data_IF_586506584738
#
_entry.id   IF_586506584738
#
_cell.length_a   1.000
_cell.length_b   1.000
_cell.length_c   1.000
_cell.angle_alpha   90.00
_cell.angle_beta   90.00
_cell.angle_gamma   90.00
#
_symmetry.space_group_name_H-M   'P 1'
#
loop_
_entity.id
_entity.type
_entity.pdbx_description
1 polymer ?
#
# COMPACT_ATOMS: atom_id res chain seq x y z
N UNK A 1 -31.51 1.78 11.27
CA UNK A 1 -31.97 2.70 10.37
C UNK A 1 -30.71 2.19 9.34
N UNK A 2 -31.11 1.66 8.42
CA UNK A 2 -29.70 0.58 7.42
C UNK A 2 -29.43 2.18 6.38
N UNK A 3 -27.99 2.41 6.14
CA UNK A 3 -27.45 2.77 5.62
C UNK A 3 -27.64 2.28 4.50
N UNK A 4 -28.10 2.88 2.91
CA UNK A 4 -28.17 1.79 1.81
C UNK A 4 -26.89 2.33 1.08
N UNK A 5 -26.48 1.75 0.82
CA UNK A 5 -25.06 1.74 0.16
C UNK A 5 -25.25 1.40 -1.15
N UNK A 6 -25.29 3.23 -2.36
CA UNK A 6 -25.24 3.00 -3.57
C UNK A 6 -24.44 2.61 -4.47
N UNK A 7 -25.01 1.62 -5.20
CA UNK A 7 -24.56 0.78 -6.13
C UNK A 7 -23.72 1.98 -6.82
N UNK A 8 -22.40 1.53 -6.82
CA UNK A 8 -21.20 2.03 -7.80
C UNK A 8 -21.32 1.59 -9.20
N UNK A 9 -22.07 3.07 -10.04
CA UNK A 9 -22.41 2.79 -11.09
C UNK A 9 -20.98 2.37 -12.11
N UNK A 10 -20.94 1.58 -12.72
CA UNK A 10 -19.49 1.19 -13.58
C UNK A 10 -19.55 2.40 -14.72
N UNK A 11 -19.31 3.45 -14.44
CA UNK A 11 -18.37 4.54 -15.56
C UNK A 11 -16.96 4.49 -15.50
N UNK A 12 -15.78 3.94 -16.00
CA UNK A 12 -14.33 4.28 -16.26
C UNK A 12 -14.01 5.30 -15.26
N UNK A 13 -14.41 6.10 -14.21
CA UNK A 13 -13.87 6.87 -13.52
C UNK A 13 -13.53 6.05 -11.95
N UNK A 14 -12.43 5.63 -11.93
CA UNK A 14 -11.78 5.12 -10.64
C UNK A 14 -12.28 5.86 -9.27
N UNK A 15 -12.84 4.83 -8.52
CA UNK A 15 -13.41 5.22 -7.39
C UNK A 15 -12.71 7.09 -6.67
N UNK A 16 -13.48 7.22 -6.47
CA UNK A 16 -12.61 9.13 -5.29
C UNK A 16 -12.64 9.04 -4.50
N UNK A 17 -11.34 8.66 -3.92
CA UNK A 17 -11.45 8.16 -2.28
C UNK A 17 -12.03 10.19 -1.77
N UNK A 18 -13.35 9.93 -0.87
CA UNK A 18 -13.53 10.70 -0.43
C UNK A 18 -13.50 10.91 0.73
N UNK A 19 -13.09 11.13 2.16
CA UNK A 19 -12.89 10.68 3.03
C UNK A 19 -12.58 9.82 4.05
N UNK A 20 -11.44 9.52 3.67
CA UNK A 20 -9.95 8.33 3.63
C UNK A 20 -10.36 7.52 3.44
N UNK A 21 -11.53 6.63 2.61
CA UNK A 21 -11.56 5.49 1.97
C UNK A 21 -10.43 4.87 1.38
N UNK A 22 -10.23 3.59 1.79
CA UNK A 22 -9.17 2.50 1.17
C UNK A 22 -9.33 2.40 -0.21
N UNK A 23 -8.72 2.50 -1.48
CA UNK A 23 -9.12 2.10 -2.62
C UNK A 23 -7.95 0.93 -3.22
N UNK A 24 -8.52 0.38 -4.08
CA UNK A 24 -7.37 -0.43 -4.93
C UNK A 24 -6.87 -0.56 -5.50
N UNK A 25 -5.78 -0.81 -6.35
CA UNK A 25 -4.93 -0.55 -7.33
C UNK A 25 -4.19 -1.69 -7.85
N UNK A 26 -4.88 -2.46 -9.26
CA UNK A 26 -3.83 -4.22 -9.65
C UNK A 26 -3.39 -3.20 -10.86
N UNK A 27 -2.56 -3.93 -11.09
CA UNK A 27 -1.52 -3.87 -12.30
C UNK A 27 -1.07 -4.99 -12.80
N UNK A 28 -1.18 -5.38 -14.22
CA UNK A 28 -0.97 -6.83 -15.12
C UNK A 28 -0.02 -6.40 -16.28
N UNK A 29 1.29 -6.29 -15.48
CA UNK A 29 2.23 -5.92 -17.11
C UNK A 29 2.82 -6.91 -17.78
N UNK A 30 2.85 -6.99 -18.80
CA UNK A 30 3.68 -8.32 -19.58
C UNK A 30 4.92 -7.82 -19.26
N UNK A 31 6.09 -8.70 -18.96
CA UNK A 31 7.56 -8.76 -18.80
C UNK A 31 8.29 -9.25 -19.72
N UNK A 32 8.89 -8.91 -20.40
CA UNK A 32 10.22 -8.95 -21.32
C UNK A 32 11.31 -10.22 -20.47
N UNK A 33 11.45 -11.01 -21.80
CA UNK A 33 12.40 -12.19 -21.50
C UNK A 33 13.36 -11.94 -20.11
N UNK A 34 14.35 -10.62 -19.96
CA UNK A 34 15.37 -9.99 -19.21
C UNK A 34 14.69 -10.10 -17.71
N UNK A 35 13.34 -9.61 -17.48
CA UNK A 35 12.83 -9.90 -16.32
C UNK A 35 12.12 -11.37 -15.39
N UNK A 36 12.22 -12.15 -16.60
CA UNK A 36 11.97 -13.76 -16.26
C UNK A 36 13.51 -14.15 -15.08
N UNK A 37 14.24 -13.34 -15.13
CA UNK A 37 15.47 -13.94 -14.40
C UNK A 37 15.83 -12.51 -13.43
N UNK A 38 15.52 -11.29 -13.85
CA UNK A 38 15.87 -10.11 -12.48
C UNK A 38 14.55 -10.07 -11.81
N UNK A 39 13.27 -10.37 -11.83
CA UNK A 39 12.60 -10.23 -10.92
C UNK A 39 12.58 -10.79 -9.63
N UNK A 40 12.87 -12.26 -9.75
CA UNK A 40 13.40 -13.23 -9.16
C UNK A 40 13.86 -12.66 -8.16
N UNK A 41 15.55 -12.36 -8.55
CA UNK A 41 16.32 -11.70 -7.92
C UNK A 41 16.26 -10.54 -6.87
N UNK A 42 15.70 -9.76 -7.72
CA UNK A 42 15.63 -9.01 -7.45
C UNK A 42 14.03 -8.86 -5.72
N UNK A 43 13.44 -9.71 -6.18
CA UNK A 43 12.50 -9.93 -5.13
C UNK A 43 13.08 -10.43 -3.72
N UNK A 44 14.03 -12.01 -4.34
CA UNK A 44 14.83 -12.25 -3.15
C UNK A 44 15.81 -11.38 -2.37
N UNK A 45 16.49 -10.44 -3.10
CA UNK A 45 17.47 -9.65 -3.04
C UNK A 45 16.31 -8.54 -1.78
N UNK A 46 15.42 -7.87 -2.17
CA UNK A 46 14.67 -7.14 -1.27
C UNK A 46 14.09 -7.83 -0.09
N UNK A 47 14.03 -8.77 -0.52
CA UNK A 47 13.78 -9.68 1.11
C UNK A 47 14.77 -10.16 1.96
N UNK A 48 15.56 -10.12 1.73
CA UNK A 48 16.97 -10.53 2.46
C UNK A 48 17.21 -9.05 2.75
N UNK A 49 17.45 -7.65 2.19
CA UNK A 49 17.62 -6.60 2.86
C UNK A 49 16.64 -6.20 3.73
N UNK A 50 15.36 -6.46 3.76
CA UNK A 50 14.17 -6.30 4.71
C UNK A 50 14.80 -7.31 6.09
N UNK A 51 15.03 -8.34 5.98
CA UNK A 51 15.17 -8.66 7.16
C UNK A 51 16.39 -8.39 7.65
N UNK A 52 17.30 -8.60 7.50
CA UNK A 52 18.77 -7.53 7.62
C UNK A 52 18.52 -5.89 8.15
N UNK A 53 17.21 -5.38 7.63
CA UNK A 53 17.50 -4.25 8.07
C UNK A 53 16.60 -4.68 9.85
N UNK A 54 15.57 -5.57 9.39
CA UNK A 54 14.73 -5.49 10.88
C UNK A 54 15.81 -6.49 12.07
N UNK A 55 16.75 -7.44 11.38
CA UNK A 55 17.83 -7.34 12.38
C UNK A 55 18.86 -6.68 12.94
N UNK A 56 18.86 -5.62 12.05
CA UNK A 56 19.81 -4.61 12.62
C UNK A 56 19.13 -2.99 13.48
N UNK A 57 17.60 -3.69 13.43
CA UNK A 57 16.97 -2.67 14.03
C UNK A 57 17.19 -1.12 13.19
N UNK A 58 17.09 -1.01 12.12
CA UNK A 58 17.23 0.47 11.22
C UNK A 58 15.64 0.77 11.28
N UNK A 59 15.68 2.29 11.06
CA UNK A 59 14.53 2.81 11.15
C UNK A 59 13.91 2.04 9.34
N UNK A 60 12.40 2.18 9.19
CA UNK A 60 12.03 1.57 8.26
C UNK A 60 12.13 2.39 6.94
N UNK A 61 12.38 1.66 5.60
CA UNK A 61 12.73 2.17 4.48
C UNK A 61 11.89 3.35 4.43
N UNK A 62 12.39 4.41 2.86
CA UNK A 62 11.68 4.68 2.32
C UNK A 62 9.81 4.52 1.95
N UNK A 63 9.12 3.41 1.18
CA UNK A 63 7.93 2.16 1.27
C UNK A 63 7.08 2.80 2.76
N UNK A 64 8.00 2.84 3.91
CA UNK A 64 7.57 2.77 5.06
C UNK A 64 6.84 4.32 5.66
N UNK A 65 7.32 5.44 4.89
CA UNK A 65 7.36 6.84 4.80
C UNK A 65 6.28 7.08 4.24
N UNK A 66 5.48 6.27 3.54
CA UNK A 66 4.26 6.72 2.63
C UNK A 66 3.52 6.03 3.28
N UNK A 67 2.73 7.17 4.21
CA UNK A 67 1.67 6.82 4.88
C UNK A 67 0.31 6.65 4.60
N UNK A 68 0.10 6.41 3.35
CA UNK A 68 -1.19 6.55 2.55
C UNK A 68 -1.17 5.04 2.13
N UNK A 69 -0.01 4.02 2.62
CA UNK A 69 -0.20 2.93 2.05
C UNK A 69 -0.49 1.71 2.92
N UNK A 70 -1.74 1.07 2.42
CA UNK A 70 -2.01 -0.18 3.53
C UNK A 70 -1.05 -1.13 2.85
N UNK A 71 -1.03 -1.81 1.92
CA UNK A 71 -0.13 -3.11 1.54
C UNK A 71 -0.03 -2.80 -0.24
N UNK A 72 1.28 -2.86 -0.44
CA UNK A 72 1.59 -3.10 -1.54
C UNK A 72 2.15 -4.42 -1.82
N UNK A 73 1.98 -5.56 -2.93
CA UNK A 73 2.23 -6.81 -3.40
C UNK A 73 2.68 -6.87 -4.82
N UNK A 74 3.49 -7.44 -4.94
CA UNK A 74 4.46 -7.90 -6.44
C UNK A 74 4.11 -9.49 -6.53
N UNK A 75 3.97 -9.99 -8.13
CA UNK A 75 3.82 -11.17 -7.78
C UNK A 75 4.34 -11.34 -9.30
N UNK A 76 5.47 -12.28 -9.51
CA UNK A 76 5.92 -12.62 -11.01
C UNK A 76 5.10 -13.70 -11.80
N UNK A 77 3.44 -13.77 -12.29
CA UNK A 77 3.18 -14.72 -12.60
C UNK A 77 3.49 -15.44 -13.82
N UNK A 78 3.88 -16.65 -13.64
CA UNK A 78 4.91 -17.55 -14.58
C UNK A 78 3.33 -18.25 -15.48
N UNK A 79 2.76 -18.99 -14.91
CA UNK A 79 1.69 -20.04 -15.54
C UNK A 79 0.49 -18.88 -14.46
N UNK A 80 -0.64 -20.20 -15.44
CA UNK A 80 -2.18 -19.96 -14.73
C UNK A 80 -2.22 -20.90 -14.05
N UNK A 81 -2.97 -21.06 -12.40
CA UNK A 81 -3.39 -21.87 -12.26
C UNK A 81 -4.38 -23.44 -13.29
N UNK A 82 -3.98 -24.30 -12.88
CA UNK A 82 -4.98 -25.36 -13.53
C UNK A 82 -5.83 -26.57 -12.52
N UNK A 83 -6.82 -26.19 -12.71
CA UNK A 83 -7.82 -26.44 -11.57
C UNK A 83 -8.30 -27.98 -11.96
N UNK A 84 -7.92 -28.90 -13.44
CA UNK A 84 -8.62 -29.72 -13.97
C UNK A 84 -9.62 -29.45 -14.86
N UNK A 85 -9.83 -30.73 -15.39
CA UNK A 85 -10.69 -30.85 -16.92
C UNK A 85 -12.02 -30.95 -16.02
N UNK A 86 -13.14 -29.86 -17.05
CA UNK A 86 -13.28 -29.43 -18.35
C UNK A 86 -12.03 -28.39 -18.88
N UNK A 87 -11.30 -28.09 -17.60
CA UNK A 87 -10.38 -26.78 -18.17
C UNK A 87 -9.41 -26.93 -19.01
N UNK A 88 -9.25 -26.34 -20.22
CA UNK A 88 -7.84 -26.40 -21.06
C UNK A 88 -6.34 -25.45 -20.05
N UNK A 89 -5.77 -26.15 -20.15
CA UNK A 89 -4.35 -25.95 -19.32
C UNK A 89 -4.19 -24.17 -20.38
N UNK A 90 -3.98 -23.44 -19.64
CA UNK A 90 -3.41 -22.14 -20.44
C UNK A 90 -1.73 -21.55 -20.38
N UNK A 91 -1.18 -21.40 -21.27
CA UNK A 91 -0.24 -21.07 -20.95
C UNK A 91 -0.05 -19.43 -21.92
N UNK A 92 1.19 -18.60 -20.66
CA UNK A 92 1.26 -17.51 -20.67
C UNK A 92 1.95 -17.13 -22.15
N UNK A 93 1.91 -16.57 -23.05
CA UNK A 93 3.28 -16.06 -24.02
C UNK A 93 4.15 -15.31 -23.43
N UNK A 94 3.75 -14.84 -22.10
CA UNK A 94 4.85 -13.96 -21.48
C UNK A 94 4.68 -13.97 -19.90
N UNK A 95 5.66 -13.80 -19.24
CA UNK A 95 5.27 -13.69 -17.27
C UNK A 95 4.57 -12.03 -17.62
N UNK A 96 3.69 -12.13 -16.29
CA UNK A 96 3.30 -11.24 -16.06
C UNK A 96 3.86 -10.59 -14.56
N UNK A 97 3.72 -9.03 -14.07
CA UNK A 97 3.91 -8.84 -13.09
C UNK A 97 2.99 -8.29 -13.00
N UNK A 98 2.27 -8.91 -11.70
CA UNK A 98 1.35 -8.14 -11.04
C UNK A 98 1.45 -7.37 -9.99
N UNK A 99 1.30 -6.05 -9.49
CA UNK A 99 1.24 -5.69 -8.47
C UNK A 99 -0.60 -5.16 -8.42
N UNK A 100 -0.48 -5.71 -6.89
CA UNK A 100 -1.31 -4.34 -6.48
C UNK A 100 -1.57 -4.25 -4.85
N UNK A 101 -1.74 -2.68 -4.72
CA UNK A 101 -2.31 -1.90 -3.50
C UNK A 101 -3.51 -1.27 -2.99
N UNK A 102 -3.22 -1.27 -1.65
CA UNK A 102 -4.26 -0.20 -1.16
C UNK A 102 -3.91 0.49 -0.72
N UNK A 103 -4.04 1.66 -0.25
CA UNK A 103 -4.19 3.07 -0.38
C UNK A 103 -5.14 4.11 -0.29
N UNK A 104 -4.98 5.28 0.56
CA UNK A 104 -5.62 6.26 0.75
C UNK A 104 -5.43 7.25 0.01
N UNK A 105 -6.41 8.05 0.01
CA UNK A 105 -6.12 9.20 -1.47
C UNK A 105 -6.88 9.32 -2.68
N UNK A 106 -6.16 9.86 -3.53
CA UNK A 106 -6.81 9.74 -5.07
C UNK A 106 -5.98 9.16 -5.33
N UNK A 107 -6.77 8.88 -6.97
CA UNK A 107 -5.57 7.62 -7.85
C UNK A 107 -4.54 8.77 -8.57
N UNK A 108 -4.93 10.24 -8.73
CA UNK A 108 -3.76 11.07 -9.09
C UNK A 108 -2.59 10.92 -8.42
N UNK A 109 -2.94 11.59 -7.17
CA UNK A 109 -2.23 11.51 -6.31
C UNK A 109 -1.13 10.22 -5.76
N UNK A 110 -1.57 9.22 -5.05
CA UNK A 110 -0.77 8.17 -5.46
C UNK A 110 -0.17 8.00 -6.43
N UNK A 111 -0.33 8.17 -8.00
CA UNK A 111 0.56 7.52 -8.87
C UNK A 111 2.00 8.85 -9.08
N UNK A 112 1.44 10.24 -8.53
CA UNK A 112 2.35 11.11 -8.69
C UNK A 112 2.96 11.19 -7.39
N UNK A 113 3.05 10.90 -6.10
CA UNK A 113 3.59 10.14 -5.36
C UNK A 113 4.99 9.25 -5.80
N UNK A 114 3.99 7.73 -6.42
CA UNK A 114 4.95 6.83 -6.49
C UNK A 114 6.03 7.77 -7.82
N UNK A 115 5.52 8.32 -8.53
CA UNK A 115 6.76 8.44 -9.91
C UNK A 115 7.63 9.89 -9.01
N UNK A 116 7.16 10.10 -7.79
CA UNK A 116 8.33 11.42 -7.66
C UNK A 116 9.21 10.43 -6.13
N UNK A 117 8.83 10.08 -5.57
CA UNK A 117 8.90 9.29 -4.11
C UNK A 117 9.82 8.05 -4.79
N UNK A 118 9.33 7.23 -5.66
CA UNK A 118 9.45 5.59 -5.40
C UNK A 118 10.45 5.81 -7.12
N UNK A 119 10.52 6.68 -7.81
CA UNK A 119 11.10 6.49 -9.33
C UNK A 119 12.24 5.36 -8.80
N UNK A 120 13.64 5.09 -8.31
CA UNK A 120 14.30 4.34 -8.62
C UNK A 120 13.49 3.08 -8.71
N UNK A 121 12.93 2.59 -7.45
CA UNK A 121 11.90 1.45 -6.88
C UNK A 121 11.19 1.57 -8.40
N UNK A 122 10.55 1.95 -9.27
CA UNK A 122 9.68 1.72 -10.19
C UNK A 122 10.58 1.48 -11.79
N UNK A 123 11.76 1.44 -11.68
CA UNK A 123 12.54 1.46 -12.57
C UNK A 123 12.57 0.42 -12.40
N UNK A 124 13.09 -0.11 -11.35
CA UNK A 124 13.98 -1.42 -10.74
C UNK A 124 12.49 -3.03 -11.23
N UNK A 125 11.28 -2.69 -10.26
CA UNK A 125 9.87 -3.23 -10.81
C UNK A 125 9.69 -3.62 -12.02
N UNK A 126 9.25 -2.13 -12.51
CA UNK A 126 8.78 -2.30 -13.91
C UNK A 126 9.64 -1.94 -15.12
N UNK A 127 10.98 -1.71 -15.07
CA UNK A 127 12.09 -1.40 -16.05
C UNK A 127 12.14 -2.47 -17.10
N UNK A 128 11.83 -3.90 -16.50
CA UNK A 128 11.57 -5.43 -17.90
C UNK A 128 10.28 -5.15 -18.00
N UNK A 129 9.62 -4.30 -17.85
CA UNK A 129 8.29 -4.67 -18.59
C UNK A 129 7.96 -4.29 -19.82
N UNK A 130 7.05 -4.86 -20.88
CA UNK A 130 6.78 -4.18 -21.96
C UNK A 130 6.18 -2.80 -22.11
N UNK A 131 6.63 -1.62 -23.24
CA UNK A 131 5.95 -0.46 -22.61
C UNK A 131 6.13 0.58 -21.39
N UNK A 132 6.65 -0.12 -20.47
CA UNK A 132 7.29 1.21 -19.39
C UNK A 132 7.54 2.28 -20.12
N UNK A 133 7.48 3.48 -19.69
CA UNK A 133 8.27 4.44 -20.10
C UNK A 133 8.79 5.37 -19.84
N UNK A 134 9.29 4.78 -18.16
CA UNK A 134 9.79 5.76 -17.23
C UNK A 134 8.82 6.16 -16.39
N UNK A 135 9.06 6.09 -14.94
CA UNK A 135 8.15 7.33 -14.13
C UNK A 135 7.81 8.83 -14.27
N UNK A 136 8.82 8.94 -15.10
CA UNK A 136 9.29 10.40 -15.46
C UNK A 136 9.37 10.60 -16.83
N UNK A 137 8.49 11.68 -17.16
CA UNK A 137 7.18 12.37 -16.98
C UNK A 137 6.26 11.79 -16.51
N UNK A 138 5.75 12.16 -15.66
CA UNK A 138 4.16 11.59 -15.39
C UNK A 138 3.18 10.97 -15.83
N UNK A 139 2.73 12.07 -16.96
CA UNK A 139 1.74 11.88 -17.74
C UNK A 139 1.76 10.11 -18.78
N UNK A 140 3.04 10.23 -19.61
CA UNK A 140 2.73 9.09 -19.87
C UNK A 140 2.84 7.55 -18.88
N UNK A 141 3.58 7.51 -17.94
CA UNK A 141 3.56 6.78 -16.75
C UNK A 141 2.17 6.34 -16.04
N UNK A 142 1.24 7.55 -15.89
CA UNK A 142 -0.25 7.40 -15.80
C UNK A 142 -1.08 6.52 -16.67
N UNK A 143 -0.35 7.05 -18.11
CA UNK A 143 -1.17 6.32 -19.46
C UNK A 143 -1.14 4.86 -19.54
N UNK A 144 0.37 4.61 -19.35
CA UNK A 144 0.81 3.07 -18.92
C UNK A 144 0.03 2.26 -17.90
N UNK A 145 -0.47 3.07 -16.57
CA UNK A 145 -0.83 2.30 -15.47
C UNK A 145 -2.12 2.07 -16.15
N UNK A 146 -3.20 2.88 -16.62
CA UNK A 146 -4.71 3.05 -16.72
C UNK A 146 -4.20 1.74 -17.93
N UNK A 147 -4.03 1.84 -18.61
CA UNK A 147 -4.01 0.40 -19.58
C UNK A 147 -3.15 -0.80 -19.12
N UNK A 148 -2.90 -1.10 -18.48
CA UNK A 148 -2.69 -2.26 -17.61
C UNK A 148 -3.20 -2.50 -15.93
N UNK A 149 -4.18 -1.39 -15.94
CA UNK A 149 -4.82 -1.91 -14.67
C UNK A 149 -5.66 -2.75 -14.67
N UNK A 150 -5.91 -3.37 -13.57
CA UNK A 150 -7.26 -4.37 -13.98
C UNK A 150 -8.26 -4.01 -12.98
N UNK A 151 -9.35 -3.70 -13.63
CA UNK A 151 -10.24 -3.00 -12.81
C UNK A 151 -10.88 -3.83 -11.56
N UNK A 152 -11.64 -3.72 -10.54
CA UNK A 152 -11.51 -4.67 -9.75
C UNK A 152 -13.03 -4.91 -9.84
N UNK A 153 -13.72 -5.71 -9.74
CA UNK A 153 -15.35 -5.57 -10.02
C UNK A 153 -15.93 -6.00 -8.66
N UNK A 154 -15.27 -6.30 -7.33
CA UNK A 154 -15.95 -6.05 -5.89
C UNK A 154 -14.75 -5.25 -5.08
N UNK A 155 -14.28 -4.29 -4.36
CA UNK A 155 -13.68 -3.95 -3.29
C UNK A 155 -13.95 -3.98 -2.14
N UNK A 156 -13.92 -4.50 -1.12
CA UNK A 156 -14.81 -4.98 -0.14
C UNK A 156 -13.36 -4.08 1.35
N UNK A 157 -14.31 -3.30 2.30
CA UNK A 157 -13.22 -3.05 3.33
C UNK A 157 -14.02 -3.21 4.10
N UNK A 158 -13.15 -3.48 5.61
CA UNK A 158 -13.95 -4.08 6.83
C UNK A 158 -13.61 -2.46 7.83
N UNK A 159 -13.20 -1.61 7.41
CA UNK A 159 -12.67 -0.76 7.90
C UNK A 159 -12.47 0.85 7.11
N UNK A 160 -13.78 1.00 5.99
CA UNK A 160 -13.78 1.95 5.38
C UNK A 160 -12.76 3.16 6.00
N UNK A 161 -13.18 3.91 6.92
CA UNK A 161 -12.72 5.22 7.34
C UNK A 161 -11.59 5.16 8.22
N UNK A 162 -10.82 4.32 8.06
CA UNK A 162 -9.57 4.21 9.10
C UNK A 162 -8.53 4.24 7.71
N UNK A 163 -7.57 5.32 7.70
CA UNK A 163 -6.44 5.57 7.03
C UNK A 163 -5.37 5.29 7.95
N UNK A 164 -4.51 4.40 6.94
CA UNK A 164 -2.87 4.47 7.29
C UNK A 164 -2.18 5.50 8.76
N UNK A 165 -2.46 6.79 8.22
CA UNK A 165 -2.46 7.94 9.49
C UNK A 165 -3.27 7.14 10.71
N UNK A 166 -4.50 6.85 11.08
CA UNK A 166 -5.29 6.97 12.00
C UNK A 166 -4.56 5.70 12.78
N UNK A 167 -4.82 4.25 11.62
CA UNK A 167 -3.60 3.58 12.36
C UNK A 167 -2.12 3.15 12.81
N UNK A 168 -1.70 4.19 12.33
CA UNK A 168 -0.13 4.79 12.67
C UNK A 168 -0.01 5.24 14.35
N UNK A 169 -1.32 6.09 13.82
CA UNK A 169 -1.45 7.24 15.58
C UNK A 169 -2.37 6.05 16.28
N UNK A 170 -3.31 5.41 16.49
CA UNK A 170 -3.73 4.95 17.33
C UNK A 170 -2.42 3.65 18.02
N UNK A 171 -1.49 3.13 17.28
CA UNK A 171 -0.31 2.81 17.82
C UNK A 171 0.82 3.20 18.58
N UNK A 172 0.35 4.70 18.19
CA UNK A 172 1.37 5.76 19.07
C UNK A 172 0.71 5.87 20.25
N UNK A 173 -0.63 6.25 20.02
CA UNK A 173 -1.39 6.44 21.34
C UNK A 173 -1.43 5.68 22.79
N UNK A 174 -1.52 4.21 21.68
CA UNK A 174 -1.39 3.01 22.93
C UNK A 174 -0.10 3.03 23.68
N UNK A 175 0.76 3.12 23.26
CA UNK A 175 2.39 3.05 23.87
C UNK A 175 2.41 4.35 24.71
N UNK A 176 1.91 5.66 24.23
CA UNK A 176 1.93 6.97 25.08
C UNK A 176 0.54 6.65 26.20
N UNK A 177 -0.31 5.64 26.01
CA UNK A 177 -1.48 5.46 27.19
C UNK A 177 -0.48 4.37 28.28
N UNK A 178 0.26 3.74 27.55
CA UNK A 178 0.68 2.53 28.97
C UNK A 178 1.79 3.15 29.19
N UNK A 179 2.53 4.00 29.16
CA UNK A 179 3.80 4.89 29.58
C UNK A 179 2.73 5.72 30.49
N UNK A 180 1.90 6.36 29.93
CA UNK A 180 0.88 7.14 31.29
C UNK A 180 0.37 6.47 32.04
N UNK A 181 -0.41 5.07 32.14
CA UNK A 181 -0.75 3.81 32.77
C UNK A 181 0.53 4.05 34.33
N UNK A 182 1.70 3.74 33.94
CA UNK A 182 3.32 3.60 34.82
C UNK A 182 3.08 4.72 35.59
N UNK A 183 3.35 6.04 34.97
CA UNK A 183 3.65 6.98 35.79
C UNK A 183 2.52 7.51 37.06
N UNK A 184 1.45 7.29 36.96
CA UNK A 184 -0.04 7.40 37.56
C UNK A 184 0.08 6.35 38.55
N UNK A 185 0.36 5.50 39.05
CA UNK A 185 0.68 4.30 39.91
C UNK A 185 0.91 4.98 41.03
N UNK A 186 -0.35 4.92 41.94
CA UNK A 186 0.15 5.45 43.24
C UNK A 186 -0.26 6.84 43.13
N UNK A 187 -0.46 7.49 42.51
CA UNK A 187 -0.49 9.15 42.30
C UNK A 187 -1.49 9.52 43.36
N UNK A 188 -1.36 10.33 44.16
CA UNK A 188 -2.40 11.56 44.22
C UNK A 188 -3.46 12.19 43.35
N UNK A 189 -4.15 12.65 43.93
CA UNK A 189 -5.40 13.44 42.60
C UNK A 189 -4.57 14.51 42.09
N UNK A 190 -3.79 15.35 42.73
CA UNK A 190 -3.36 16.83 42.16
C UNK A 190 -2.08 16.50 40.88
N UNK A 191 -1.36 15.08 41.67
CA UNK A 191 -0.27 14.55 40.58
C UNK A 191 -1.12 13.85 39.49
N UNK A 192 -2.11 13.04 39.51
CA UNK A 192 -2.80 12.76 38.25
C UNK A 192 -4.08 13.69 37.31
N UNK A 193 -3.87 14.82 38.36
CA UNK A 193 -4.47 15.56 37.43
C UNK A 193 -3.33 16.44 36.41
N UNK A 194 -2.02 16.61 37.17
CA UNK A 194 -0.65 17.27 36.40
C UNK A 194 -0.40 16.24 35.43
N UNK A 195 -0.18 14.87 35.51
CA UNK A 195 0.13 14.30 34.81
C UNK A 195 -0.91 13.52 33.24
N UNK A 196 -1.94 13.87 33.69
CA UNK A 196 -3.04 13.57 32.71
C UNK A 196 -3.62 15.14 31.76
N UNK A 197 -3.53 16.47 32.55
CA UNK A 197 -2.68 18.00 31.40
C UNK A 197 -1.71 17.55 30.38
N UNK A 198 -0.54 16.92 30.94
CA UNK A 198 1.17 16.42 30.50
C UNK A 198 0.48 15.17 29.47
N UNK A 199 0.10 14.58 29.43
CA UNK A 199 0.23 13.22 28.72
C UNK A 199 -0.95 13.99 27.48
N UNK A 200 -2.56 14.96 27.74
CA UNK A 200 -3.45 15.26 26.89
C UNK A 200 -2.69 16.06 25.82
N UNK A 201 -1.49 16.82 26.39
CA UNK A 201 -0.59 17.38 25.34
C UNK A 201 0.34 16.92 24.47
N UNK A 202 0.43 15.65 25.33
CA UNK A 202 1.64 14.88 24.14
C UNK A 202 0.88 13.92 23.16
N UNK A 203 -0.30 13.57 23.26
CA UNK A 203 -1.14 13.09 22.38
C UNK A 203 -2.00 13.68 21.60
N UNK A 204 -2.04 15.19 21.60
CA UNK A 204 -2.52 16.00 20.67
C UNK A 204 -2.75 15.62 19.36
N UNK A 205 -1.45 15.41 18.76
CA UNK A 205 -1.15 15.24 17.47
C UNK A 205 -1.67 13.92 17.04
N UNK A 206 -1.72 12.92 18.13
CA UNK A 206 -2.60 11.67 17.65
C UNK A 206 -3.59 11.34 17.49
N UNK A 207 -4.63 12.40 18.17
CA UNK A 207 -6.15 12.31 18.38
C UNK A 207 -6.52 13.36 16.98
#
# INVERSE_FOLDING_TARGET
>A
MGATVDPITATGTHPRNVDGQAITIAVFSSVKWSGRIWLPLLFWAVTLLARVEAWLRRPPGTLARLSFIHFARWTLVRRIPYNGAPQQKEKLSYPRLFFESNFNGGWEEYIDAFSHILTKGMILFWGTSYGFPQPKPTAPFKQYIKENELEASHFYSAYPQATTTMVLAAHDLERKFDAFKGRIEGATPDAFAEAWRAFLSEVQADL
#
